data_IF_060334571759
#
_entry.id   IF_060334571759
#
_cell.length_a   1.000
_cell.length_b   1.000
_cell.length_c   1.000
_cell.angle_alpha   90.00
_cell.angle_beta   90.00
_cell.angle_gamma   90.00
#
_symmetry.space_group_name_H-M   'P 1'
#
loop_
_entity.id
_entity.type
_entity.pdbx_description
1 polymer ?
#
# COMPACT_ATOMS: atom_id res chain seq x y z
N UNK A 1 -10.55 5.52 -15.19
CA UNK A 1 -10.49 5.00 -13.45
C UNK A 1 -9.56 5.61 -13.11
N UNK A 2 -10.18 6.64 -12.18
CA UNK A 2 -9.12 7.49 -10.75
C UNK A 2 -8.47 6.77 -10.11
N UNK A 3 -7.14 6.49 -10.06
CA UNK A 3 -6.26 6.12 -9.46
C UNK A 3 -6.25 6.49 -7.78
N UNK A 4 -6.63 5.58 -6.78
CA UNK A 4 -6.57 6.40 -5.55
C UNK A 4 -5.30 6.80 -4.93
N UNK A 5 -4.91 7.51 -4.14
CA UNK A 5 -4.23 6.88 -3.34
C UNK A 5 -4.62 6.45 -1.43
N UNK A 6 -3.89 5.77 -1.40
CA UNK A 6 -3.89 4.97 0.19
C UNK A 6 -3.43 6.42 1.24
N UNK A 7 -4.43 6.55 2.12
CA UNK A 7 -4.44 7.75 2.77
C UNK A 7 -4.69 7.33 4.48
N UNK A 8 -4.50 6.18 4.86
CA UNK A 8 -4.90 5.47 5.93
C UNK A 8 -6.29 5.14 5.91
N UNK A 9 -7.04 4.64 7.11
CA UNK A 9 -8.32 3.88 7.69
C UNK A 9 -9.23 5.31 7.63
N UNK A 10 -9.05 6.58 7.68
CA UNK A 10 -10.27 7.80 8.04
C UNK A 10 -10.92 7.81 6.43
N UNK A 11 -11.10 6.91 5.81
CA UNK A 11 -11.63 7.28 4.64
C UNK A 11 -11.76 8.35 3.58
N UNK A 12 -10.28 9.39 3.92
CA UNK A 12 -9.70 10.28 3.08
C UNK A 12 -9.74 9.41 1.74
N UNK A 13 -10.01 10.08 0.75
CA UNK A 13 -9.18 9.79 -0.58
C UNK A 13 -8.50 10.86 -0.70
N UNK A 14 -7.33 10.90 -1.57
CA UNK A 14 -6.30 11.76 -2.27
C UNK A 14 -6.42 10.96 -3.55
N UNK A 15 -6.56 12.36 -4.68
CA UNK A 15 -5.51 11.59 -6.08
C UNK A 15 -3.56 11.61 -5.96
N UNK A 16 -3.36 11.13 -7.18
CA UNK A 16 -1.84 11.26 -7.36
C UNK A 16 -1.01 12.32 -7.14
N UNK A 17 -0.03 12.87 -6.10
CA UNK A 17 0.31 14.31 -6.71
C UNK A 17 1.17 14.30 -7.47
N UNK A 18 1.41 15.30 -8.78
CA UNK A 18 3.07 15.63 -9.18
C UNK A 18 3.66 15.77 -8.56
N UNK A 19 5.07 15.06 -8.75
CA UNK A 19 6.42 15.11 -8.03
C UNK A 19 6.56 14.34 -7.17
N UNK A 20 5.47 13.20 -6.89
CA UNK A 20 5.51 11.91 -6.22
C UNK A 20 6.03 10.44 -6.54
N UNK A 21 6.42 9.59 -5.49
CA UNK A 21 6.51 8.12 -6.57
C UNK A 21 5.11 7.62 -5.58
N UNK A 22 4.91 6.72 -6.92
CA UNK A 22 3.67 6.29 -6.00
C UNK A 22 3.94 4.29 -6.64
N UNK A 23 3.32 3.37 -5.82
CA UNK A 23 3.38 1.66 -6.28
C UNK A 23 1.73 1.57 -6.15
N UNK A 24 1.25 0.91 -6.90
CA UNK A 24 0.36 0.07 -6.76
C UNK A 24 0.37 -0.85 -5.93
N UNK A 25 -0.83 -1.23 -4.98
CA UNK A 25 -0.71 -2.25 -4.08
C UNK A 25 -1.78 -3.48 -5.14
N UNK A 26 -1.45 -4.35 -4.67
CA UNK A 26 -2.27 -5.64 -5.57
C UNK A 26 -2.27 -6.89 -4.70
N UNK A 27 -3.62 -7.86 -5.00
CA UNK A 27 -3.71 -8.88 -4.14
C UNK A 27 -4.54 -8.88 -2.92
N UNK A 28 -4.70 -7.86 -2.50
CA UNK A 28 -5.52 -7.82 -1.21
C UNK A 28 -6.68 -6.25 -0.87
N UNK A 29 -7.08 -6.33 0.20
CA UNK A 29 -8.28 -5.62 0.91
C UNK A 29 -8.15 -4.33 0.19
N UNK A 30 -6.36 -3.16 0.02
CA UNK A 30 -6.43 -2.14 -0.97
C UNK A 30 -6.01 -2.53 -2.32
N UNK A 31 -6.79 -3.49 -2.93
CA UNK A 31 -6.12 -3.78 -4.44
C UNK A 31 -6.57 -2.48 -5.34
N UNK A 32 -5.63 -2.27 -6.14
CA UNK A 32 -5.83 -0.95 -7.09
C UNK A 32 -5.69 0.11 -6.31
N UNK A 33 -5.36 0.13 -4.94
CA UNK A 33 -4.61 1.66 -4.42
C UNK A 33 -3.44 1.93 -4.82
N UNK A 34 -2.90 3.42 -4.96
CA UNK A 34 -1.69 3.50 -4.89
C UNK A 34 -1.11 3.79 -3.84
N UNK A 35 0.06 3.49 -3.35
CA UNK A 35 1.03 3.62 -1.47
C UNK A 35 2.15 4.86 -2.23
N UNK A 36 2.16 5.50 -2.01
CA UNK A 36 3.06 6.83 -1.66
C UNK A 36 4.86 6.29 -1.02
N UNK A 37 5.68 6.55 -1.70
CA UNK A 37 6.99 5.61 -1.80
C UNK A 37 7.75 7.09 -2.17
N UNK A 38 7.21 8.04 -1.95
CA UNK A 38 8.41 9.25 -2.37
C UNK A 38 9.20 9.52 -0.98
N UNK A 39 8.87 9.39 0.47
CA UNK A 39 9.91 9.80 1.40
C UNK A 39 10.44 7.87 1.63
N UNK A 40 9.91 7.15 1.37
CA UNK A 40 10.91 6.06 1.47
C UNK A 40 12.01 5.31 0.86
N UNK A 41 13.21 5.13 1.81
CA UNK A 41 14.57 4.80 1.28
C UNK A 41 14.06 3.09 0.21
N UNK A 42 15.48 2.52 -0.37
CA UNK A 42 15.51 1.48 -1.19
C UNK A 42 15.05 0.28 -0.13
N UNK A 43 15.54 0.35 0.92
CA UNK A 43 15.30 -0.56 2.61
C UNK A 43 14.78 -0.73 3.06
N UNK A 44 13.75 0.52 2.85
CA UNK A 44 12.47 0.87 3.81
C UNK A 44 11.33 -0.35 3.17
N UNK A 45 11.09 0.28 1.50
CA UNK A 45 10.79 -0.47 0.60
C UNK A 45 10.67 -1.89 0.53
N UNK A 46 12.18 -2.39 0.47
CA UNK A 46 12.35 -4.28 0.76
C UNK A 46 11.62 -4.27 1.73
N UNK A 47 11.43 -3.49 2.90
CA UNK A 47 10.82 -4.28 4.19
C UNK A 47 9.19 -4.44 3.75
N UNK A 48 8.53 -3.95 2.86
CA UNK A 48 7.23 -3.63 2.76
C UNK A 48 6.70 -2.76 3.65
N UNK A 49 5.38 -2.44 3.34
CA UNK A 49 4.53 -1.24 4.53
C UNK A 49 3.10 -2.44 4.59
N UNK A 50 3.03 -1.95 6.03
CA UNK A 50 1.86 -2.20 7.41
C UNK A 50 1.21 -1.46 7.17
N UNK A 51 0.09 -1.76 6.17
CA UNK A 51 -1.19 -0.60 5.94
C UNK A 51 -2.63 -1.01 7.13
N UNK A 52 -2.54 0.02 7.82
CA UNK A 52 -4.39 0.13 8.52
C UNK A 52 -5.20 -0.02 7.53
N UNK A 53 -5.97 -1.49 7.83
CA UNK A 53 -7.35 -1.31 7.08
C UNK A 53 -8.43 -1.67 8.20
N UNK A 54 -9.95 -1.53 7.50
CA UNK A 54 -11.01 -2.14 8.24
C UNK A 54 -11.20 -2.87 7.37
N UNK A 55 -11.00 -3.28 6.11
CA UNK A 55 -11.51 -3.67 5.06
C UNK A 55 -10.38 -5.65 5.01
N UNK A 56 -9.46 -5.69 5.82
CA UNK A 56 -8.93 -6.47 6.07
C UNK A 56 -9.58 -8.02 6.85
N UNK A 57 -9.05 -9.14 7.04
CA UNK A 57 -9.49 -10.17 7.34
C UNK A 57 -9.58 -9.80 8.97
N UNK A 58 -9.41 -8.54 9.58
CA UNK A 58 -9.33 -8.63 11.27
C UNK A 58 -9.78 -7.75 11.42
N UNK A 59 -10.89 -6.68 10.42
CA UNK A 59 -11.43 -5.72 10.74
C UNK A 59 -11.23 -4.81 11.07
N UNK A 60 -11.73 -3.83 12.32
CA UNK A 60 -11.64 -2.53 12.44
C UNK A 60 -9.91 -2.43 13.14
N UNK A 61 -8.84 -1.69 12.88
CA UNK A 61 -7.90 -1.63 13.23
C UNK A 61 -6.43 -2.90 12.63
N UNK A 62 -7.46 -3.36 11.80
CA UNK A 62 -6.73 -4.84 11.23
C UNK A 62 -5.33 -3.92 10.43
N UNK A 63 -4.28 -4.37 10.22
CA UNK A 63 -3.39 -4.35 8.99
C UNK A 63 -2.95 -5.33 7.88
N UNK A 64 -2.64 -4.69 6.54
CA UNK A 64 -2.81 -5.53 5.46
C UNK A 64 -1.35 -5.80 5.51
N UNK A 65 -0.37 -6.36 5.19
CA UNK A 65 1.06 -6.51 4.59
C UNK A 65 1.09 -6.50 3.20
N UNK A 66 2.05 -5.11 2.67
CA UNK A 66 2.29 -5.35 1.06
C UNK A 66 3.67 -5.21 1.09
N UNK A 67 4.70 -6.27 -0.10
CA UNK A 67 5.87 -6.14 0.12
C UNK A 67 6.08 -6.12 -1.60
N UNK A 68 7.19 -5.73 -2.04
CA UNK A 68 7.79 -5.04 -3.58
C UNK A 68 7.92 -6.72 -3.90
N UNK A 69 8.14 -7.38 -4.92
CA UNK A 69 8.58 -8.91 -5.27
C UNK A 69 10.11 -8.45 -4.97
N UNK A 70 10.60 -10.03 -5.24
CA UNK A 70 11.98 -9.97 -5.38
C UNK A 70 12.74 -9.64 -6.13
N UNK A 71 12.21 -10.12 -7.37
CA UNK A 71 12.16 -10.43 -8.69
C UNK A 71 11.96 -8.84 -9.29
N UNK A 72 11.39 -7.94 -8.67
CA UNK A 72 11.30 -6.71 -9.03
C UNK A 72 10.94 -5.79 -8.09
N UNK A 73 12.11 -4.97 -7.18
CA UNK A 73 12.14 -4.48 -6.17
C UNK A 73 11.52 -3.04 -6.14
N UNK A 74 11.12 -2.72 -7.84
CA UNK A 74 10.65 -1.30 -8.09
C UNK A 74 9.44 -1.71 -8.93
N UNK A 75 8.71 -2.56 -8.42
CA UNK A 75 7.18 -3.11 -9.25
C UNK A 75 6.27 -3.09 -7.98
N UNK A 76 5.17 -3.18 -8.34
CA UNK A 76 4.14 -3.04 -7.34
C UNK A 76 4.01 -4.02 -6.05
N UNK A 77 3.60 -3.12 -4.88
CA UNK A 77 3.27 -4.06 -3.74
C UNK A 77 2.38 -5.22 -3.90
N UNK A 78 2.78 -6.96 -3.52
CA UNK A 78 1.68 -7.87 -3.52
C UNK A 78 1.75 -7.52 -1.53
N UNK A 79 0.23 -8.20 -1.70
CA UNK A 79 -0.03 -8.34 -0.60
C UNK A 79 0.15 -9.69 -0.29
N UNK A 80 0.93 -9.65 0.93
CA UNK A 80 1.22 -10.77 1.77
C UNK A 80 0.70 -11.94 2.72
N UNK A 81 -0.77 -11.05 3.39
CA UNK A 81 -1.69 -11.19 4.22
C UNK A 81 -1.77 -10.19 5.12
N UNK A 82 -2.62 -10.15 6.36
CA UNK A 82 -3.40 -9.27 7.32
C UNK A 82 -2.80 -9.82 8.79
N UNK A 83 -2.62 -8.45 9.23
CA UNK A 83 -2.18 -8.87 10.16
C UNK A 83 -3.08 -8.12 11.72
N UNK A 84 -3.69 -8.70 13.05
CA UNK A 84 -4.41 -8.19 13.76
C UNK A 84 -3.46 -6.97 14.70
#
# INVERSE_FOLDING_TARGET
>A
MDARVYCGDDGQWAGPSPGRVYVNLLGGPLDGQLYDITDLSPQERAVGALLITDRGLFGPGGRSLYKPSEADPGGPFLWEGDTP
#
